data_IF_713333716691
#
_entry.id   IF_713333716691
#
_cell.length_a   1.000
_cell.length_b   1.000
_cell.length_c   1.000
_cell.angle_alpha   90.00
_cell.angle_beta   90.00
_cell.angle_gamma   90.00
#
_symmetry.space_group_name_H-M   'P 1'
#
loop_
_entity.id
_entity.type
_entity.pdbx_description
1 polymer ?
#
# COMPACT_ATOMS: atom_id res chain seq x y z
N UNK A 1 -6.71 -5.74 -11.78
CA UNK A 1 -6.38 -5.43 -10.16
C UNK A 1 -6.11 -6.53 -9.71
N UNK A 2 -5.11 -6.66 -9.09
CA UNK A 2 -4.63 -8.20 -8.77
C UNK A 2 -4.80 -9.03 -7.54
N UNK A 3 -5.58 -7.99 -6.24
CA UNK A 3 -5.48 -8.51 -5.09
C UNK A 3 -7.03 -7.77 -4.72
N UNK A 4 -8.07 -8.65 -4.01
CA UNK A 4 -8.77 -7.82 -3.45
C UNK A 4 -9.33 -7.09 -1.86
N UNK A 5 -7.99 -7.34 -1.49
CA UNK A 5 -7.39 -6.92 -0.27
C UNK A 5 -6.96 -5.35 -0.46
N UNK A 6 -6.40 -5.14 -1.51
CA UNK A 6 -6.29 -3.39 -2.13
C UNK A 6 -6.92 -2.76 -2.36
N UNK A 7 -7.15 -1.73 -2.08
CA UNK A 7 -8.04 -0.84 -2.21
C UNK A 7 -7.59 0.98 -2.57
N UNK A 8 -8.51 1.73 -3.00
CA UNK A 8 -7.78 3.18 -2.40
C UNK A 8 -9.35 4.19 -2.92
N UNK A 9 -10.17 3.68 -2.20
CA UNK A 9 -11.28 4.44 -1.74
C UNK A 9 -11.49 4.94 -0.22
N UNK A 10 -10.70 4.06 0.59
CA UNK A 10 -10.24 4.93 2.18
C UNK A 10 -9.08 4.82 1.92
N UNK A 11 -8.46 6.23 2.81
CA UNK A 11 -6.84 6.45 3.04
C UNK A 11 -6.60 6.99 3.56
N UNK A 12 -5.45 7.90 3.75
CA UNK A 12 -4.94 9.18 4.08
C UNK A 12 -5.39 9.93 3.00
N UNK A 13 -5.59 11.80 3.71
CA UNK A 13 -5.71 12.73 2.68
C UNK A 13 -4.40 12.71 1.50
N UNK A 14 -4.61 12.88 0.87
CA UNK A 14 -3.45 13.75 -0.04
C UNK A 14 -2.65 15.23 0.06
N UNK A 15 -1.67 15.08 0.96
CA UNK A 15 -1.00 16.35 0.94
C UNK A 15 -1.35 17.26 -0.36
N UNK A 16 -1.04 18.81 -0.24
CA UNK A 16 -1.24 19.75 -1.34
C UNK A 16 0.42 19.67 -2.01
N UNK A 17 0.31 19.99 -3.05
CA UNK A 17 1.92 20.21 -3.74
C UNK A 17 2.74 21.24 -3.10
N UNK A 18 3.97 20.71 -2.46
CA UNK A 18 4.93 20.76 -2.19
C UNK A 18 4.55 21.12 -0.64
N UNK A 19 3.25 20.58 -0.14
CA UNK A 19 3.35 20.24 1.22
C UNK A 19 3.58 19.02 1.87
N UNK A 20 4.03 18.41 1.82
CA UNK A 20 4.68 17.02 2.45
C UNK A 20 5.87 17.03 3.27
N UNK A 21 5.69 16.31 3.94
CA UNK A 21 6.20 16.34 5.09
C UNK A 21 7.90 15.40 4.88
N UNK A 22 8.91 15.74 4.96
CA UNK A 22 10.06 15.24 4.38
C UNK A 22 10.47 14.59 5.76
N UNK A 23 10.21 14.67 6.55
CA UNK A 23 10.76 13.61 8.11
C UNK A 23 10.10 12.74 7.61
N UNK A 24 9.33 12.29 6.65
CA UNK A 24 8.56 10.46 6.40
C UNK A 24 9.40 10.34 5.09
N UNK A 25 9.27 8.71 5.25
CA UNK A 25 10.52 7.93 4.50
C UNK A 25 9.91 8.73 3.08
N UNK A 26 8.49 8.15 2.67
CA UNK A 26 8.22 8.25 1.32
C UNK A 26 8.24 9.35 0.76
N UNK A 27 7.99 10.57 1.06
CA UNK A 27 8.49 11.78 0.85
C UNK A 27 9.44 12.10 0.50
N UNK A 28 10.41 12.02 1.50
CA UNK A 28 12.04 11.87 1.79
C UNK A 28 12.95 11.33 0.23
N UNK A 29 12.03 9.88 0.02
CA UNK A 29 12.67 9.12 -1.12
C UNK A 29 12.32 9.65 -2.49
N UNK A 30 11.00 10.26 -2.19
CA UNK A 30 10.59 11.04 -3.84
C UNK A 30 10.76 12.04 -3.73
N UNK A 31 11.42 12.47 -3.03
CA UNK A 31 11.98 14.31 -3.21
C UNK A 31 13.35 13.98 -3.62
N UNK A 32 14.00 13.23 -2.90
CA UNK A 32 15.60 12.93 -3.28
C UNK A 32 15.89 12.42 -4.41
N UNK A 33 14.82 11.04 -4.98
CA UNK A 33 15.75 10.81 -6.14
C UNK A 33 14.85 10.58 -7.21
N UNK A 34 13.18 11.51 -7.11
CA UNK A 34 12.65 11.20 -8.19
C UNK A 34 11.90 10.08 -8.71
N UNK A 35 11.59 9.46 -7.54
CA UNK A 35 11.48 8.00 -7.77
C UNK A 35 9.68 7.48 -7.78
N UNK A 36 9.08 6.79 -7.83
CA UNK A 36 8.19 6.04 -7.33
C UNK A 36 8.32 5.66 -5.79
N UNK A 37 7.64 6.45 -4.96
CA UNK A 37 7.61 5.61 -3.75
C UNK A 37 6.53 5.92 -2.67
N UNK A 38 5.97 4.79 -2.36
CA UNK A 38 4.79 4.70 -1.42
C UNK A 38 5.14 4.02 -0.17
N UNK A 39 3.88 4.38 0.64
CA UNK A 39 3.50 3.52 2.04
C UNK A 39 2.37 2.80 1.65
N UNK A 40 2.95 1.50 2.52
CA UNK A 40 1.87 0.72 2.16
C UNK A 40 1.33 -0.01 3.52
N UNK A 41 -0.13 0.59 3.71
CA UNK A 41 -0.61 0.23 5.03
C UNK A 41 -1.79 -0.90 4.93
N UNK A 42 -1.74 -1.45 6.24
CA UNK A 42 -2.12 -3.23 6.23
C UNK A 42 -3.09 -2.59 7.51
N UNK A 43 -4.36 -3.55 7.72
CA UNK A 43 -5.51 -2.79 8.71
C UNK A 43 -4.67 -3.80 10.09
N UNK A 44 -5.06 -3.25 11.19
CA UNK A 44 -4.86 -3.95 12.75
C UNK A 44 -6.03 -4.94 12.62
N UNK A 45 -7.00 -4.41 12.63
CA UNK A 45 -8.51 -5.08 12.98
C UNK A 45 -8.72 -6.14 11.30
N UNK A 46 -9.64 -5.46 10.71
CA UNK A 46 -9.51 -6.11 9.12
C UNK A 46 -9.86 -5.44 7.77
N UNK A 47 -9.72 -5.72 6.97
CA UNK A 47 -10.30 -5.96 5.94
C UNK A 47 -11.82 -5.61 5.37
N UNK A 48 -12.66 -5.03 5.80
CA UNK A 48 -13.90 -4.53 5.72
C UNK A 48 -14.81 -5.36 4.30
N UNK A 49 -14.32 -5.03 3.22
CA UNK A 49 -14.89 -5.51 2.40
C UNK A 49 -14.74 -6.90 1.94
N UNK A 50 -13.76 -7.67 2.67
CA UNK A 50 -13.22 -9.40 2.62
C UNK A 50 -12.94 -9.63 4.26
N UNK A 51 -13.77 -9.95 5.24
CA UNK A 51 -13.68 -10.29 6.81
C UNK A 51 -13.82 -11.67 6.78
N UNK A 52 -12.51 -11.67 7.60
CA UNK A 52 -12.67 -13.23 8.27
C UNK A 52 -12.56 -13.00 9.77
N UNK A 53 -13.95 -13.52 10.23
CA UNK A 53 -14.69 -13.33 11.50
C UNK A 53 -13.53 -14.42 12.45
N UNK A 54 -12.83 -15.38 12.26
CA UNK A 54 -12.19 -16.11 13.30
C UNK A 54 -10.67 -15.16 12.91
N UNK A 55 -10.22 -15.06 12.28
CA UNK A 55 -8.52 -13.91 12.31
C UNK A 55 -8.76 -12.57 12.16
N UNK A 56 -9.87 -11.64 11.28
CA UNK A 56 -9.42 -10.78 10.69
C UNK A 56 -8.19 -10.62 9.64
N UNK A 57 -7.26 -9.49 9.91
CA UNK A 57 -6.36 -9.28 9.29
C UNK A 57 -5.18 -10.18 9.64
N UNK A 58 -4.65 -11.23 9.22
CA UNK A 58 -3.38 -11.90 9.34
C UNK A 58 -1.84 -11.71 9.06
N UNK A 59 -1.36 -13.06 9.40
CA UNK A 59 0.03 -13.36 8.65
C UNK A 59 0.45 -13.16 7.30
N UNK A 60 -0.54 -14.79 7.27
CA UNK A 60 -0.96 -15.15 5.97
C UNK A 60 -1.62 -13.89 4.95
N UNK A 61 -2.37 -13.44 5.35
CA UNK A 61 -2.85 -11.92 4.36
C UNK A 61 -1.65 -11.10 4.34
N UNK A 62 -1.24 -11.15 5.03
CA UNK A 62 0.10 -10.02 4.71
C UNK A 62 1.10 -10.41 3.68
N UNK A 63 1.23 -11.79 3.86
CA UNK A 63 2.06 -12.56 3.04
C UNK A 63 1.66 -12.32 1.61
N UNK A 64 0.40 -12.90 1.31
CA UNK A 64 -0.35 -12.80 0.02
C UNK A 64 -0.22 -11.64 -0.64
N UNK A 65 -0.59 -10.63 0.23
CA UNK A 65 -0.38 -8.89 -0.12
C UNK A 65 0.91 -9.07 -0.59
N UNK A 66 1.78 -9.29 -0.14
CA UNK A 66 3.41 -9.07 -0.31
C UNK A 66 3.36 -9.92 -1.49
N UNK A 67 3.25 -11.12 -1.89
CA UNK A 67 3.55 -12.00 -3.04
C UNK A 67 2.75 -11.09 -4.66
N UNK A 68 1.34 -10.65 -3.93
CA UNK A 68 0.75 -9.60 -4.90
C UNK A 68 1.26 -8.53 -5.36
N UNK A 69 1.89 -7.62 -4.81
CA UNK A 69 2.93 -6.63 -4.73
C UNK A 69 3.96 -6.71 -5.67
N UNK A 70 4.78 -8.44 -5.40
CA UNK A 70 5.80 -8.13 -6.38
C UNK A 70 5.88 -8.31 -7.88
N UNK A 71 4.54 -9.10 -7.92
CA UNK A 71 3.54 -9.32 -9.38
C UNK A 71 2.95 -8.28 -9.87
N UNK A 72 2.17 -6.58 -9.17
CA UNK A 72 1.98 -5.95 -9.45
C UNK A 72 3.51 -5.20 -10.37
N UNK A 73 4.79 -5.23 -9.73
CA UNK A 73 5.55 -4.32 -10.04
C UNK A 73 6.59 -5.38 -11.25
N UNK A 74 6.15 -6.70 -11.15
CA UNK A 74 6.79 -6.94 -12.48
C UNK A 74 5.97 -6.69 -13.93
N UNK A 75 4.51 -6.37 -13.31
CA UNK A 75 3.51 -5.65 -14.83
C UNK A 75 3.84 -4.60 -14.87
N UNK A 76 4.47 -3.69 -13.72
CA UNK A 76 4.94 -2.13 -14.38
C UNK A 76 6.18 -2.41 -14.89
N UNK A 77 6.69 -3.01 -14.39
CA UNK A 77 7.88 -3.19 -15.00
C UNK A 77 8.22 -3.75 -16.66
N UNK A 78 7.42 -4.19 -16.88
CA UNK A 78 6.51 -4.69 -18.42
C UNK A 78 5.79 -4.15 -19.46
N UNK A 79 5.46 -2.69 -18.63
CA UNK A 79 4.53 -2.15 -19.37
C UNK A 79 5.09 -1.29 -20.31
#
# INVERSE_FOLDING_TARGET
RRTPDFQTDRGYPSAQPGKGNLTMATNQLAERFGCVSMTLEMPFKDHDPLPCAAQGWSPERSKLLGRDCLAALLEWLDA
#
